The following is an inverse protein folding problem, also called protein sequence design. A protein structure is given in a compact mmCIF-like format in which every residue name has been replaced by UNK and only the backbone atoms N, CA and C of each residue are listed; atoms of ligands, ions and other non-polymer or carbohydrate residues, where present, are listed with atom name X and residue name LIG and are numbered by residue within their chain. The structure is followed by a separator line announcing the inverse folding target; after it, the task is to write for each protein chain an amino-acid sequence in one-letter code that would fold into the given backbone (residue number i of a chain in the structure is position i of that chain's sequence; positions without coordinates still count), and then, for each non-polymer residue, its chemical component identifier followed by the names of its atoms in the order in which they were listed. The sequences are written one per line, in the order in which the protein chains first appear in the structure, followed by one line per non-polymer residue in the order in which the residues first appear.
data_IF_770945702594
#
_entry.id   IF_770945702594
#
_cell.length_a   1.000
_cell.length_b   1.000
_cell.length_c   1.000
_cell.angle_alpha   90.00
_cell.angle_beta   90.00
_cell.angle_gamma   90.00
#
_symmetry.space_group_name_H-M   'P 1'
#
loop_
_entity.id
_entity.type
_entity.pdbx_description
1 polymer ?
#
# COMPACT_ATOMS: atom_id res chain seq x y z
N UNK A 1 -19.29 14.93 -1.80
CA UNK A 1 -18.21 15.63 -0.55
C UNK A 1 -18.70 15.05 0.27
N UNK A 2 -17.55 14.26 0.98
CA UNK A 2 -17.95 13.69 2.52
C UNK A 2 -16.66 15.07 3.45
N UNK A 3 -17.44 15.74 4.18
CA UNK A 3 -17.24 16.19 5.27
C UNK A 3 -17.07 15.99 6.50
N UNK A 4 -15.30 16.12 7.07
CA UNK A 4 -14.94 15.10 8.19
C UNK A 4 -14.65 16.13 9.18
N UNK A 5 -15.53 16.68 10.14
CA UNK A 5 -15.41 17.09 11.31
C UNK A 5 -14.79 16.94 12.49
N UNK A 6 -13.82 17.49 13.25
CA UNK A 6 -12.82 16.94 14.05
C UNK A 6 -12.74 17.58 15.21
N UNK A 7 -12.75 17.07 16.60
CA UNK A 7 -12.82 17.92 17.64
C UNK A 7 -11.74 17.65 18.76
N UNK A 8 -11.31 18.28 19.14
CA UNK A 8 -10.17 18.17 19.79
C UNK A 8 -9.91 19.11 21.53
N UNK A 9 -9.77 18.70 22.16
CA UNK A 9 -9.89 19.15 24.29
C UNK A 9 -8.93 20.18 23.78
N UNK A 10 -9.48 21.71 24.12
CA UNK A 10 -8.19 22.53 24.09
C UNK A 10 -6.81 22.78 25.16
N UNK A 11 -7.20 21.62 26.34
CA UNK A 11 -6.30 21.64 27.30
C UNK A 11 -5.27 20.59 26.81
N UNK A 12 -5.50 19.53 25.83
CA UNK A 12 -4.30 18.88 25.62
C UNK A 12 -3.66 18.82 23.79
N UNK A 13 -2.26 20.09 24.54
CA UNK A 13 -1.62 20.58 23.68
C UNK A 13 -0.44 19.50 23.33
N UNK A 14 -0.72 17.88 24.03
CA UNK A 14 0.58 17.20 23.41
C UNK A 14 0.12 16.46 22.07
N UNK A 15 0.88 16.50 21.30
CA UNK A 15 0.41 15.67 19.88
C UNK A 15 -0.02 13.97 20.01
N UNK A 16 -0.98 13.72 19.32
CA UNK A 16 -1.62 12.45 20.17
C UNK A 16 -2.20 12.23 18.72
N UNK A 17 -2.01 10.67 17.59
CA UNK A 17 -2.56 10.05 16.65
C UNK A 17 -3.81 9.41 16.82
N UNK A 18 -4.53 9.79 15.87
CA UNK A 18 -5.78 8.77 16.12
C UNK A 18 -5.89 7.48 16.00
N UNK A 19 -4.73 7.24 15.07
CA UNK A 19 -4.52 5.69 15.04
C UNK A 19 -3.36 5.57 15.34
N UNK A 20 -3.09 4.44 15.75
CA UNK A 20 -1.18 3.78 15.90
C UNK A 20 -1.42 3.38 14.36
N UNK A 21 -1.96 3.00 13.79
CA UNK A 21 -1.38 2.89 12.24
C UNK A 21 -2.33 3.64 11.08
N UNK A 22 -2.15 4.33 9.94
CA UNK A 22 -2.74 4.28 8.81
C UNK A 22 -2.00 3.30 7.72
N UNK A 23 -3.22 3.12 6.54
CA UNK A 23 -2.81 2.43 5.50
C UNK A 23 -3.70 3.06 4.43
N UNK A 24 -2.92 2.63 3.43
CA UNK A 24 -3.26 3.48 1.70
C UNK A 24 -2.82 2.53 0.79
N UNK A 25 -3.35 2.79 -0.30
CA UNK A 25 -3.67 1.47 -1.59
C UNK A 25 -3.69 2.90 -2.48
N UNK A 26 -2.54 3.04 -3.05
CA UNK A 26 -2.26 4.49 -4.21
C UNK A 26 -2.38 3.93 -5.42
N UNK A 27 -3.17 4.29 -6.22
CA UNK A 27 -3.15 3.76 -7.74
C UNK A 27 -1.56 3.82 -8.33
N UNK A 28 -2.00 2.79 -9.29
CA UNK A 28 -0.99 2.88 -10.67
C UNK A 28 -0.27 3.97 -11.29
N UNK A 29 -1.39 4.58 -11.75
CA UNK A 29 -1.23 6.16 -12.65
C UNK A 29 -1.02 7.06 -11.86
N UNK A 30 -0.81 7.01 -10.17
CA UNK A 30 -0.53 8.43 -9.44
C UNK A 30 0.51 8.85 -9.96
N UNK A 31 0.64 10.51 -9.62
CA UNK A 31 1.42 11.14 -10.24
C UNK A 31 2.22 11.77 -9.12
N UNK A 32 3.56 12.66 -9.32
CA UNK A 32 3.91 13.19 -8.08
C UNK A 32 3.16 14.26 -7.55
N UNK A 33 3.46 14.60 -6.77
CA UNK A 33 2.51 15.61 -6.14
C UNK A 33 1.04 15.37 -5.60
N UNK A 34 0.78 14.32 -6.12
CA UNK A 34 -0.97 13.42 -5.57
C UNK A 34 -0.66 13.43 -3.70
N UNK A 35 -1.58 13.68 -3.22
CA UNK A 35 -2.06 13.68 -2.07
C UNK A 35 -2.69 12.34 -2.05
N UNK A 36 -1.94 11.32 -1.03
CA UNK A 36 -2.14 9.86 -0.77
C UNK A 36 -2.89 9.84 0.61
N UNK A 37 -3.15 10.67 1.73
CA UNK A 37 -3.54 10.56 2.57
C UNK A 37 -3.09 11.81 3.95
N UNK A 38 -3.93 11.49 4.77
CA UNK A 38 -3.92 12.73 5.42
C UNK A 38 -3.60 12.36 7.05
N UNK A 39 -3.27 12.68 7.45
CA UNK A 39 -2.90 12.40 9.21
C UNK A 39 -3.15 13.76 9.98
N UNK A 40 -3.52 13.34 11.67
CA UNK A 40 -3.57 14.16 11.83
C UNK A 40 -3.15 13.99 14.16
N UNK A 41 -2.72 14.56 14.31
CA UNK A 41 -2.00 14.40 15.97
C UNK A 41 -2.56 15.46 16.92
N UNK A 42 -3.16 16.41 16.66
CA UNK A 42 -3.78 17.27 17.37
C UNK A 42 -4.38 18.68 16.18
N UNK A 43 -4.36 19.93 17.25
CA UNK A 43 -4.56 21.13 16.93
C UNK A 43 -3.26 21.58 16.27
N UNK A 44 -3.70 23.36 16.20
CA UNK A 44 -2.75 24.16 15.68
C UNK A 44 -1.24 23.89 16.21
N UNK A 45 -0.47 24.13 15.47
CA UNK A 45 1.25 24.31 16.15
C UNK A 45 1.55 22.90 16.41
N UNK A 46 1.26 21.92 15.24
CA UNK A 46 2.19 20.56 14.95
C UNK A 46 2.96 20.65 14.00
N UNK A 47 4.14 20.47 13.83
CA UNK A 47 5.17 20.05 12.90
C UNK A 47 5.02 18.45 12.92
N UNK A 48 4.68 18.03 11.21
CA UNK A 48 4.66 16.86 11.43
C UNK A 48 6.27 16.51 10.16
N UNK A 49 6.80 15.28 10.59
CA UNK A 49 8.13 14.66 10.13
C UNK A 49 7.71 13.10 9.62
N UNK A 50 8.38 12.50 8.27
CA UNK A 50 8.86 11.49 7.96
C UNK A 50 9.67 11.12 8.55
N UNK A 51 10.15 9.88 8.73
CA UNK A 51 11.70 9.16 9.58
C UNK A 51 12.34 8.55 8.23
N UNK A 52 11.36 8.65 7.15
CA UNK A 52 12.38 8.26 5.80
C UNK A 52 11.18 8.69 4.94
N UNK A 53 11.72 9.43 3.82
CA UNK A 53 11.49 10.14 3.01
C UNK A 53 11.20 9.00 1.67
N UNK A 54 12.05 7.61 1.70
CA UNK A 54 11.78 6.69 0.57
C UNK A 54 12.96 7.42 -0.74
N UNK A 55 13.87 7.74 -0.43
CA UNK A 55 14.63 8.72 -1.49
C UNK A 55 13.46 10.01 -1.73
N UNK A 56 13.51 10.44 -1.14
CA UNK A 56 12.03 11.77 -2.22
C UNK A 56 10.30 11.19 -2.51
N UNK A 57 10.32 9.98 -2.37
CA UNK A 57 9.22 9.07 -2.89
C UNK A 57 8.18 9.98 -2.20
N UNK A 58 8.48 10.13 -1.14
CA UNK A 58 6.85 10.56 0.41
C UNK A 58 7.49 11.85 0.98
N UNK A 59 6.55 12.58 0.76
CA UNK A 59 6.30 14.16 1.52
C UNK A 59 5.54 14.23 2.49
N UNK A 60 5.49 15.24 3.32
CA UNK A 60 4.98 15.57 4.39
C UNK A 60 4.51 17.05 4.85
N UNK A 61 3.44 18.08 4.69
CA UNK A 61 3.85 19.25 4.57
C UNK A 61 3.27 19.15 6.22
N UNK A 62 3.11 20.53 6.51
CA UNK A 62 2.56 21.15 8.20
C UNK A 62 1.31 20.98 8.70
N UNK A 63 0.09 20.45 7.54
CA UNK A 63 -1.31 20.20 7.68
C UNK A 63 -1.31 18.57 7.56
N UNK A 64 -0.21 17.61 7.73
CA UNK A 64 -0.33 16.47 7.70
C UNK A 64 -0.32 15.78 6.61
N UNK A 65 -0.25 16.35 5.04
CA UNK A 65 -0.90 16.01 3.93
C UNK A 65 0.14 15.20 3.89
N UNK A 66 0.10 13.67 3.41
CA UNK A 66 1.20 13.34 2.93
C UNK A 66 1.09 12.85 1.52
N UNK A 67 1.85 13.02 0.36
CA UNK A 67 1.91 13.24 -0.76
C UNK A 67 2.92 12.75 -0.92
N UNK A 68 2.94 11.96 -2.81
CA UNK A 68 4.07 11.34 -3.71
C UNK A 68 5.27 13.03 -4.08
N UNK A 69 6.78 12.88 -3.58
CA UNK A 69 7.22 13.49 -3.85
C UNK A 69 7.63 13.55 -5.36
N UNK A 70 7.58 12.29 -6.31
CA UNK A 70 7.84 11.70 -7.66
C UNK A 70 6.80 10.63 -7.91
N UNK A 71 6.93 10.45 -9.27
CA UNK A 71 6.36 9.17 -9.82
C UNK A 71 6.83 7.77 -9.27
N UNK A 72 6.67 6.92 -8.31
CA UNK A 72 6.97 5.76 -8.09
C UNK A 72 7.97 4.69 -9.18
N UNK A 73 8.96 4.51 -8.97
CA UNK A 73 9.68 3.35 -10.28
C UNK A 73 9.42 1.70 -9.99
N UNK A 74 9.35 1.62 -10.74
CA UNK A 74 8.81 -0.31 -10.95
C UNK A 74 9.24 -1.28 -9.97
N UNK A 75 10.34 -0.95 -9.47
CA UNK A 75 11.52 -1.33 -7.73
C UNK A 75 10.23 -1.37 -6.77
N UNK A 76 9.78 -0.05 -6.99
CA UNK A 76 8.65 0.60 -5.88
C UNK A 76 7.39 0.14 -5.59
N UNK A 77 6.94 -0.55 -6.74
CA UNK A 77 5.69 -0.86 -7.26
C UNK A 77 5.34 -2.13 -6.32
N UNK A 78 4.06 -2.23 -6.35
CA UNK A 78 3.50 -4.00 -6.04
C UNK A 78 3.91 -4.45 -4.69
N UNK A 79 4.31 -3.34 -3.23
CA UNK A 79 4.47 -3.70 -1.99
C UNK A 79 4.36 -2.66 -1.64
N UNK A 80 4.42 -2.89 -0.48
CA UNK A 80 4.10 -2.17 1.13
C UNK A 80 5.30 -1.04 1.45
N UNK A 81 5.72 0.18 1.20
CA UNK A 81 6.22 0.92 2.17
C UNK A 81 5.95 1.60 3.41
N UNK A 82 6.47 1.41 4.81
CA UNK A 82 6.12 1.50 5.82
C UNK A 82 6.93 2.63 6.57
N UNK A 83 6.23 3.46 6.75
CA UNK A 83 6.83 5.37 7.02
C UNK A 83 6.57 5.61 8.34
N UNK A 84 7.21 5.93 9.19
CA UNK A 84 6.90 6.32 10.96
C UNK A 84 6.68 8.17 10.11
N UNK A 85 5.79 8.35 10.83
CA UNK A 85 5.63 10.17 11.11
C UNK A 85 5.51 10.20 12.42
N UNK A 86 6.59 11.71 12.58
CA UNK A 86 6.80 11.93 13.60
C UNK A 86 5.43 13.06 13.90
N UNK A 87 4.97 13.53 15.09
CA UNK A 87 4.40 14.94 15.03
C UNK A 87 4.75 15.87 16.42
N UNK A 88 5.43 16.93 16.04
CA UNK A 88 6.06 17.72 17.03
C UNK A 88 5.11 18.44 17.90
N UNK A 89 4.99 19.16 18.61
CA UNK A 89 4.33 20.62 19.40
C UNK A 89 5.61 21.64 19.33
N UNK A 90 5.05 22.68 19.63
CA UNK A 90 5.97 23.84 19.86
C UNK A 90 6.59 24.04 21.13
N UNK A 91 6.34 23.22 22.34
CA UNK A 91 6.89 22.90 23.41
C UNK A 91 7.71 21.62 23.03
N UNK A 92 7.57 20.86 22.26
CA UNK A 92 9.15 19.76 21.82
C UNK A 92 8.61 18.38 22.33
N UNK A 93 6.91 18.31 22.61
CA UNK A 93 6.57 17.32 23.00
C UNK A 93 6.04 16.83 21.39
N UNK A 94 6.26 14.88 21.44
CA UNK A 94 6.50 14.10 20.53
C UNK A 94 5.11 12.91 20.29
N UNK A 95 4.50 12.45 19.28
CA UNK A 95 4.19 11.33 19.12
C UNK A 95 4.30 10.79 17.40
N UNK A 96 4.11 9.81 17.58
CA UNK A 96 4.68 8.73 15.93
C UNK A 96 3.35 7.89 16.19
N UNK A 97 3.00 7.78 14.90
CA UNK A 97 2.22 6.70 14.08
C UNK A 97 3.02 6.26 12.48
N UNK A 98 2.37 5.08 12.14
CA UNK A 98 2.93 4.24 11.34
C UNK A 98 1.76 4.34 9.74
N UNK A 99 2.43 4.65 8.83
CA UNK A 99 1.81 5.28 8.13
C UNK A 99 2.56 3.42 6.47
N UNK A 100 1.04 2.57 6.69
CA UNK A 100 1.06 1.54 5.42
C UNK A 100 0.87 2.11 3.73
N UNK A 101 2.04 2.37 3.32
CA UNK A 101 1.73 2.76 1.80
C UNK A 101 1.45 1.77 0.78
N UNK A 102 0.84 0.86 0.21
CA UNK A 102 0.79 0.16 -0.80
C UNK A 102 0.68 0.65 -2.24
N UNK A 103 2.14 0.63 -3.28
CA UNK A 103 1.97 1.38 -4.42
C UNK A 103 1.61 0.30 -5.52
N UNK A 104 0.07 0.28 -5.85
CA UNK A 104 -0.03 -0.53 -7.11
C UNK A 104 0.89 -0.39 -8.36
N UNK A 105 1.09 -1.58 -8.73
CA UNK A 105 1.79 -1.58 -9.85
C UNK A 105 0.69 -1.73 -11.74
N UNK A 106 1.45 -1.64 -12.39
CA UNK A 106 0.91 -1.57 -13.68
C UNK A 106 0.36 -2.85 -14.00
N UNK A 107 -0.79 -3.13 -13.90
CA UNK A 107 -1.25 -4.75 -14.56
C UNK A 107 -0.63 -5.59 -15.84
N UNK A 108 0.13 -6.23 -15.04
CA UNK A 108 0.77 -6.82 -16.47
C UNK A 108 -0.43 -7.61 -17.44
N UNK A 109 -0.78 -6.65 -18.05
CA UNK A 109 -2.01 -7.28 -19.34
C UNK A 109 -1.14 -7.84 -20.56
N UNK A 110 -0.74 -9.34 -20.35
CA UNK A 110 -0.60 -10.45 -21.45
C UNK A 110 -1.63 -10.29 -22.57
N UNK A 111 -1.65 -9.25 -23.02
CA UNK A 111 -2.22 -10.05 -24.29
C UNK A 111 -1.56 -10.47 -25.17
N UNK A 112 -3.07 -12.16 -25.17
CA UNK A 112 -2.43 -13.11 -25.88
C UNK A 112 -2.73 -12.80 -27.31
N UNK A 113 -1.62 -12.05 -27.70
CA UNK A 113 -1.46 -12.28 -29.51
C UNK A 113 -1.10 -13.94 -29.73
N UNK A 114 -2.17 -14.46 -30.25
CA UNK A 114 -2.95 -15.48 -31.12
C UNK A 114 -3.02 -15.24 -32.00
N UNK A 115 -2.77 -15.43 -32.90
CA UNK A 115 -3.46 -16.52 -33.92
C UNK A 115 -2.33 -17.74 -34.15
N UNK A 116 -1.71 -18.98 -33.43
CA UNK A 116 -0.90 -19.98 -33.79
C UNK A 116 -1.45 -21.13 -33.45
N UNK A 117 -2.27 -21.49 -34.41
CA UNK A 117 -1.96 -23.22 -34.86
C UNK A 117 -1.15 -24.20 -34.14
N UNK A 118 -1.03 -24.85 -32.96
CA UNK A 118 -0.75 -26.33 -32.86
C UNK A 118 0.29 -26.30 -31.36
N UNK A 119 -0.47 -27.51 -30.34
CA UNK A 119 -0.58 -27.25 -29.10
C UNK A 119 0.64 -27.84 -28.60
N UNK A 120 1.64 -26.99 -27.71
CA UNK A 120 2.81 -27.41 -27.26
C UNK A 120 2.85 -25.53 -26.18
N UNK A 121 2.29 -24.96 -26.08
CA UNK A 121 2.11 -24.18 -24.78
C UNK A 121 2.20 -24.76 -23.44
N UNK A 122 3.30 -24.29 -22.66
CA UNK A 122 3.22 -25.21 -21.14
C UNK A 122 2.91 -24.16 -20.32
N UNK A 123 2.13 -24.67 -19.48
CA UNK A 123 1.11 -24.32 -18.32
C UNK A 123 1.95 -23.29 -17.84
N UNK A 124 1.53 -21.66 -17.76
CA UNK A 124 2.12 -21.01 -16.63
C UNK A 124 0.93 -19.89 -16.35
N UNK A 125 1.13 -19.11 -15.37
CA UNK A 125 0.23 -18.16 -14.61
C UNK A 125 0.37 -16.72 -15.79
N UNK A 126 -1.24 -16.59 -15.57
CA UNK A 126 -1.68 -15.19 -16.37
C UNK A 126 -1.18 -14.14 -15.78
N UNK A 127 -0.50 -13.77 -14.51
CA UNK A 127 0.17 -12.91 -13.71
C UNK A 127 1.36 -13.20 -13.47
N UNK A 128 2.45 -12.85 -13.09
CA UNK A 128 3.66 -12.76 -12.85
C UNK A 128 3.89 -12.63 -10.89
N UNK A 129 2.76 -11.82 -11.08
CA UNK A 129 2.58 -11.46 -9.09
C UNK A 129 1.17 -10.91 -8.67
N UNK A 130 0.83 -11.87 -7.96
CA UNK A 130 -0.50 -11.77 -7.28
C UNK A 130 -0.61 -10.94 -5.68
N UNK A 131 -0.63 -10.11 -5.51
CA UNK A 131 -1.53 -9.60 -4.34
C UNK A 131 -2.32 -9.95 -3.49
N UNK A 132 -2.35 -10.09 -2.37
CA UNK A 132 -3.21 -10.27 -1.23
C UNK A 132 -3.41 -9.72 -0.01
N UNK A 133 -4.21 -9.15 0.37
CA UNK A 133 -4.38 -8.67 1.82
C UNK A 133 -5.83 -9.45 2.58
N UNK A 134 -4.90 -9.77 3.81
CA UNK A 134 -6.06 -10.09 4.65
C UNK A 134 -5.55 -9.21 6.17
N UNK A 135 -6.53 -9.16 6.99
CA UNK A 135 -6.69 -8.43 8.83
C UNK A 135 -6.53 -9.55 9.71
N UNK A 136 -5.33 -9.13 10.55
CA UNK A 136 -5.17 -10.07 11.41
C UNK A 136 -6.44 -10.43 11.74
N UNK A 137 -6.52 -11.43 13.00
CA UNK A 137 -7.63 -12.33 13.50
C UNK A 137 -8.48 -12.62 12.66
N UNK A 138 -8.45 -12.81 11.61
CA UNK A 138 -9.79 -13.27 10.70
C UNK A 138 -10.13 -14.74 10.86
N UNK A 139 -11.44 -14.91 11.71
CA UNK A 139 -11.27 -16.47 11.90
C UNK A 139 -11.70 -17.48 10.74
N UNK A 140 -11.46 -18.63 10.64
CA UNK A 140 -11.71 -19.03 9.80
C UNK A 140 -11.23 -19.69 8.67
N UNK A 141 -11.80 -19.97 7.23
CA UNK A 141 -11.12 -19.85 5.83
C UNK A 141 -11.49 -19.01 5.14
N UNK A 142 -10.48 -18.08 4.58
CA UNK A 142 -10.63 -17.10 3.79
C UNK A 142 -9.87 -17.07 2.25
N UNK A 143 -10.74 -17.07 1.34
CA UNK A 143 -10.12 -16.97 0.19
C UNK A 143 -9.63 -15.71 -0.34
N UNK A 144 -7.98 -15.77 -0.22
CA UNK A 144 -8.06 -14.85 -0.82
C UNK A 144 -7.18 -14.10 -2.20
N UNK A 145 -6.61 -14.86 -2.68
CA UNK A 145 -6.53 -14.89 -3.97
C UNK A 145 -6.96 -15.52 -5.34
N UNK A 146 -7.67 -16.08 -6.30
CA UNK A 146 -7.36 -16.69 -7.37
C UNK A 146 -6.08 -16.94 -8.27
N UNK A 147 -5.76 -17.96 -8.27
CA UNK A 147 -4.58 -18.17 -9.30
C UNK A 147 -5.07 -19.07 -10.57
N UNK A 148 -4.55 -18.12 -11.96
CA UNK A 148 -5.25 -19.03 -13.16
C UNK A 148 -4.36 -19.27 -14.13
N UNK A 149 -4.04 -20.55 -14.65
CA UNK A 149 -3.24 -20.76 -15.97
C UNK A 149 -3.89 -20.82 -16.95
N UNK A 150 -3.35 -20.43 -18.04
CA UNK A 150 -3.53 -20.62 -19.38
C UNK A 150 -4.29 -22.39 -19.73
N UNK A 151 -3.42 -23.54 -18.88
CA UNK A 151 -4.43 -24.44 -19.08
C UNK A 151 -5.81 -25.13 -18.67
N UNK A 152 -6.06 -24.43 -17.68
CA UNK A 152 -7.34 -23.91 -16.52
C UNK A 152 -8.31 -23.54 -17.74
N UNK A 153 -7.79 -22.39 -18.63
CA UNK A 153 -8.61 -21.73 -19.30
C UNK A 153 -8.57 -22.59 -20.44
N UNK A 154 -8.16 -23.35 -21.15
CA UNK A 154 -8.21 -24.25 -21.95
C UNK A 154 -8.80 -25.55 -21.80
N UNK A 155 -8.93 -25.15 -20.31
CA UNK A 155 -9.89 -26.56 -19.97
C UNK A 155 -9.10 -28.25 -19.71
N UNK A 156 -7.63 -27.81 -19.81
CA UNK A 156 -6.75 -29.18 -19.64
C UNK A 156 -6.57 -29.07 -17.91
N UNK A 157 -6.24 -30.30 -17.31
CA UNK A 157 -6.28 -30.89 -16.30
C UNK A 157 -4.66 -29.93 -15.54
N UNK A 158 -5.03 -29.30 -14.32
CA UNK A 158 -3.92 -28.72 -13.67
C UNK A 158 -3.82 -28.93 -11.82
N UNK A 159 -2.50 -29.13 -11.75
CA UNK A 159 -2.38 -28.92 -10.36
C UNK A 159 -1.67 -27.93 -10.02
N UNK A 160 -2.06 -26.99 -8.89
CA UNK A 160 -1.28 -26.21 -7.80
C UNK A 160 -0.31 -26.76 -7.10
N UNK A 161 0.48 -26.19 -7.08
CA UNK A 161 1.67 -26.59 -5.93
C UNK A 161 1.91 -25.20 -5.55
N UNK A 162 1.93 -25.07 -4.19
CA UNK A 162 2.45 -23.78 -3.36
C UNK A 162 4.37 -24.51 -3.03
N UNK A 163 4.79 -24.31 -3.98
CA UNK A 163 6.65 -24.20 -3.23
C UNK A 163 6.75 -23.30 -2.09
N UNK A 164 6.70 -23.76 -1.03
CA UNK A 164 7.14 -23.18 0.34
C UNK A 164 8.02 -22.04 0.15
N UNK A 165 7.36 -20.60 0.41
CA UNK A 165 8.62 -19.26 0.75
C UNK A 165 9.40 -19.98 2.14
N UNK A 166 10.69 -19.40 1.76
CA UNK A 166 11.84 -19.51 3.15
C UNK A 166 10.78 -18.58 4.28
N UNK A 167 10.42 -19.37 5.18
CA UNK A 167 9.21 -18.68 6.19
C UNK A 167 9.42 -17.07 7.17
N UNK A 168 10.03 -16.34 6.01
CA UNK A 168 10.56 -15.28 6.73
C UNK A 168 9.55 -13.68 6.32
N UNK A 169 8.25 -13.80 6.68
CA UNK A 169 7.14 -12.76 6.55
C UNK A 169 8.22 -11.87 7.70
N UNK A 170 8.49 -10.87 7.13
CA UNK A 170 9.45 -9.70 8.02
C UNK A 170 8.18 -8.30 8.18
#
# INVERSE_FOLDING_TARGET
LQIRIEVFSHTNKSPHFKQSEYTVDVSSDATAGQNITQVSAGLDGITYSLDDSFSGLFEISNDGVVSLGRKPIKSEQNRYHIIKITATNKQGESATTTLNVFLNGEKITVVATTPSSASNERCHFLSKLYNAQIRENQLGRHKLVKVTSNCEKEGRPVEYVIAQGSGKFF
#
